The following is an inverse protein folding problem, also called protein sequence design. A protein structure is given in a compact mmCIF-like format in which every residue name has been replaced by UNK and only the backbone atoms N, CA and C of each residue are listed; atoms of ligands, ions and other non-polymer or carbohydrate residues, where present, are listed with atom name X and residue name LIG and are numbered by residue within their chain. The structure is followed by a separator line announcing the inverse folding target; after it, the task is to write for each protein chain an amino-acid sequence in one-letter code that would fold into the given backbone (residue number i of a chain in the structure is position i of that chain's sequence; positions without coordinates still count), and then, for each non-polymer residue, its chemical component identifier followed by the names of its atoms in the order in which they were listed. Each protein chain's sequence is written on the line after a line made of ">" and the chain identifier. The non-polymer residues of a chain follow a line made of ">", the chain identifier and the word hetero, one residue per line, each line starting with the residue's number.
data_IF_638084707822
#
_entry.id   IF_638084707822
#
_cell.length_a   1.000
_cell.length_b   1.000
_cell.length_c   1.000
_cell.angle_alpha   90.00
_cell.angle_beta   90.00
_cell.angle_gamma   90.00
#
_symmetry.space_group_name_H-M   'P 1'
#
loop_
_entity.id
_entity.type
_entity.pdbx_description
1 polymer ?
#
# COMPACT_ATOMS: atom_id res chain seq x y z
N UNK A 1 -3.67 2.17 10.25
CA UNK A 1 -2.43 3.10 9.77
C UNK A 1 -1.31 1.78 9.39
N UNK A 2 -0.20 1.41 10.23
CA UNK A 2 0.87 0.64 10.15
C UNK A 2 0.62 -0.65 9.13
N UNK A 3 -0.22 -1.05 8.95
CA UNK A 3 -1.18 -2.02 8.27
C UNK A 3 -0.82 -2.13 7.00
N UNK A 4 -1.19 -0.77 7.05
CA UNK A 4 -2.15 0.02 5.32
C UNK A 4 -0.60 0.44 4.80
N UNK A 5 0.24 1.42 5.82
CA UNK A 5 1.75 1.66 5.62
C UNK A 5 2.65 0.59 4.93
N UNK A 6 2.19 -0.70 5.70
CA UNK A 6 3.27 -1.88 5.23
C UNK A 6 2.38 -2.37 4.01
N UNK A 7 1.65 -2.69 3.63
CA UNK A 7 1.01 -2.57 2.53
C UNK A 7 1.16 -1.82 0.75
N UNK A 8 1.20 -0.33 1.64
CA UNK A 8 1.76 0.28 0.20
C UNK A 8 3.47 0.41 0.33
N UNK A 9 4.00 0.00 1.31
CA UNK A 9 5.75 -0.30 1.27
C UNK A 9 5.91 -1.57 0.28
N UNK A 10 4.73 -2.64 0.29
CA UNK A 10 5.30 -3.89 -0.65
C UNK A 10 4.90 -3.46 -1.87
N UNK A 11 4.17 -2.28 -2.39
CA UNK A 11 3.52 -2.24 -3.55
C UNK A 11 4.72 -1.27 -3.94
N UNK A 12 5.05 -0.18 -3.41
CA UNK A 12 5.72 0.89 -4.49
C UNK A 12 6.91 0.72 -3.76
N UNK A 13 7.76 0.34 -3.02
CA UNK A 13 8.95 0.03 -2.51
C UNK A 13 9.52 -1.08 -3.41
N UNK A 14 9.05 -2.11 -3.40
CA UNK A 14 9.55 -3.17 -3.38
C UNK A 14 9.42 -3.90 -5.34
N UNK A 15 9.93 -2.80 -5.73
CA UNK A 15 10.20 -3.12 -7.62
C UNK A 15 11.65 -3.17 -7.78
N UNK A 16 11.83 -3.73 -8.32
CA UNK A 16 13.10 -4.68 -9.12
C UNK A 16 13.52 -3.84 -9.58
N UNK A 17 13.08 -2.75 -9.77
CA UNK A 17 13.85 -1.68 -11.11
C UNK A 17 14.21 -0.39 -10.31
N UNK A 18 15.39 0.45 -9.94
CA UNK A 18 15.05 1.76 -9.32
C UNK A 18 14.94 2.60 -9.88
N UNK A 19 13.31 3.09 -9.58
CA UNK A 19 12.73 4.07 -9.69
C UNK A 19 13.41 5.02 -9.31
N UNK A 20 13.17 6.24 -9.71
CA UNK A 20 13.15 7.85 -9.43
C UNK A 20 12.19 8.50 -8.04
N UNK A 21 12.22 9.36 -7.25
CA UNK A 21 11.53 9.38 -6.44
C UNK A 21 10.34 10.08 -6.60
N UNK A 22 10.08 10.55 -8.13
CA UNK A 22 9.05 11.48 -8.75
C UNK A 22 8.15 10.30 -8.99
N UNK A 23 8.75 9.14 -9.78
CA UNK A 23 8.28 7.74 -10.02
C UNK A 23 7.36 7.09 -9.13
N UNK A 24 7.85 7.01 -7.85
CA UNK A 24 7.62 6.49 -6.69
C UNK A 24 6.06 7.72 -6.10
N UNK A 25 6.36 8.58 -6.03
CA UNK A 25 4.84 9.71 -6.10
C UNK A 25 4.15 9.48 -7.08
N UNK A 26 4.36 8.88 -8.00
CA UNK A 26 3.15 9.14 -9.23
C UNK A 26 2.49 7.45 -9.01
N UNK A 27 3.42 6.52 -8.29
CA UNK A 27 3.00 4.77 -8.03
C UNK A 27 2.12 5.14 -7.05
N UNK A 28 2.79 5.44 -6.18
CA UNK A 28 1.47 6.27 -4.98
C UNK A 28 0.37 6.75 -5.12
N UNK A 29 0.34 7.98 -5.92
CA UNK A 29 -0.94 8.67 -6.32
C UNK A 29 -2.09 7.57 -7.26
N UNK A 30 -0.84 6.67 -7.99
CA UNK A 30 -1.94 5.88 -8.73
C UNK A 30 -2.54 4.67 -7.72
N UNK A 31 -1.55 4.43 -7.23
CA UNK A 31 -1.90 3.11 -6.01
C UNK A 31 -3.41 3.83 -5.12
N UNK A 32 -2.97 4.78 -4.59
CA UNK A 32 -4.47 5.71 -3.74
C UNK A 32 -5.83 5.71 -4.39
N UNK A 33 -5.73 6.07 -5.76
CA UNK A 33 -6.97 6.03 -6.69
C UNK A 33 -7.37 4.98 -6.95
N UNK A 34 -6.35 3.65 -7.43
CA UNK A 34 -6.50 2.45 -7.35
C UNK A 34 -7.29 1.62 -6.13
N UNK A 35 -7.03 1.85 -5.00
CA UNK A 35 -7.33 1.27 -3.92
C UNK A 35 -8.90 0.82 -3.35
N UNK A 36 -9.48 0.00 -3.56
CA UNK A 36 -10.20 -0.09 -3.00
C UNK A 36 -10.85 0.50 -1.73
N UNK A 37 -12.02 1.32 -1.36
CA UNK A 37 -11.97 1.40 0.28
C UNK A 37 -12.33 0.28 1.19
N UNK A 38 -12.66 -1.04 0.26
CA UNK A 38 -13.50 -2.43 1.04
C UNK A 38 -11.91 -2.96 1.31
N UNK A 39 -11.00 -2.78 0.18
CA UNK A 39 -9.49 -3.61 0.86
C UNK A 39 -8.76 -2.82 1.84
N UNK A 40 -9.09 -1.33 2.27
CA UNK A 40 -8.38 -0.58 2.96
C UNK A 40 -9.10 -1.38 4.63
N UNK A 41 -10.24 -1.42 4.58
CA UNK A 41 -11.05 -2.15 5.46
C UNK A 41 -10.56 -3.65 5.98
N UNK A 42 -10.71 -4.53 4.95
CA UNK A 42 -10.10 -5.27 4.80
C UNK A 42 -8.39 -5.23 5.85
N UNK A 43 -7.98 -4.44 5.12
CA UNK A 43 -6.62 -4.90 5.67
C UNK A 43 -6.35 -4.13 7.05
N UNK A 44 -7.35 -2.98 7.46
CA UNK A 44 -7.09 -2.53 8.70
C UNK A 44 -7.67 -3.89 9.76
N UNK A 45 -9.13 -4.30 8.85
CA UNK A 45 -9.94 -5.36 9.94
C UNK A 45 -9.07 -6.66 10.44
N UNK A 46 -8.09 -7.03 9.34
CA UNK A 46 -7.38 -8.33 10.01
C UNK A 46 -6.41 -8.66 11.19
N UNK A 47 -6.93 -7.47 12.56
CA UNK A 47 -6.64 -7.58 14.25
C UNK A 47 -7.71 -8.59 14.33
N UNK A 48 -8.79 -9.52 13.90
CA UNK A 48 -9.43 -10.17 14.62
C UNK A 48 -9.36 -11.40 14.90
N UNK A 49 -8.39 -12.14 13.96
CA UNK A 49 -7.60 -13.38 14.19
C UNK A 49 -6.36 -13.84 14.18
N UNK A 50 -5.91 -13.32 15.06
CA UNK A 50 -4.50 -13.40 15.11
C UNK A 50 -4.23 -13.35 17.02
N UNK A 51 -5.24 -14.06 17.80
CA UNK A 51 -5.31 -14.31 19.31
C UNK A 51 -6.17 -15.77 19.33
#
# INVERSE_FOLDING_TARGET
>A
MERVWWLMRKKVTHNRWVKTMEERVDEFERWGKTISPIQIKTVCNLNVNIY
#
